data_IF_485783754025
#
_entry.id   IF_485783754025
#
_cell.length_a   1.000
_cell.length_b   1.000
_cell.length_c   1.000
_cell.angle_alpha   90.00
_cell.angle_beta   90.00
_cell.angle_gamma   90.00
#
_symmetry.space_group_name_H-M   'P 1'
#
loop_
_entity.id
_entity.type
_entity.pdbx_description
1 polymer ?
#
# COMPACT_ATOMS: atom_id res chain seq x y z
N UNK A 1 19.99 53.42 4.01
CA UNK A 1 20.38 52.65 5.33
C UNK A 1 19.09 52.59 5.80
N UNK A 2 18.27 52.88 6.23
CA UNK A 2 17.60 52.79 7.34
C UNK A 2 15.87 51.87 7.12
N UNK A 3 14.86 51.87 8.00
CA UNK A 3 13.71 51.26 7.58
C UNK A 3 13.40 49.63 7.63
N UNK A 4 12.72 49.42 8.77
CA UNK A 4 11.57 49.61 9.40
C UNK A 4 11.44 48.80 10.87
N UNK A 5 11.21 49.43 11.77
CA UNK A 5 10.63 48.38 13.49
C UNK A 5 9.68 49.09 13.31
N UNK A 6 8.19 48.66 13.44
CA UNK A 6 6.91 48.89 14.55
C UNK A 6 5.42 48.60 13.34
N UNK A 7 5.22 47.40 14.33
CA UNK A 7 3.33 47.60 14.40
C UNK A 7 2.79 46.60 15.68
N UNK A 8 2.66 47.26 16.76
CA UNK A 8 1.81 46.33 18.09
C UNK A 8 0.35 46.97 17.77
N UNK A 9 -0.59 46.09 17.79
CA UNK A 9 -2.08 46.17 18.50
C UNK A 9 -2.96 47.07 18.02
N UNK A 10 -4.05 46.79 17.28
CA UNK A 10 -5.37 47.22 17.54
C UNK A 10 -6.38 46.98 18.21
N UNK A 11 -7.30 46.72 19.01
CA UNK A 11 -8.59 45.72 19.30
C UNK A 11 -9.40 46.82 18.83
N UNK A 12 -10.51 46.32 18.26
CA UNK A 12 -11.71 47.18 18.99
C UNK A 12 -13.16 46.24 18.16
N UNK A 13 -13.59 45.24 19.42
CA UNK A 13 -15.71 45.31 19.66
C UNK A 13 -16.10 45.41 18.09
N UNK A 14 -16.87 43.59 17.79
CA UNK A 14 -18.71 44.21 17.70
C UNK A 14 -19.30 43.23 18.21
N UNK A 15 -20.14 43.65 18.79
CA UNK A 15 -20.95 42.65 19.70
C UNK A 15 -22.17 42.96 18.77
N UNK A 16 -23.46 41.88 18.09
CA UNK A 16 -24.46 41.98 17.91
C UNK A 16 -25.09 40.31 18.39
N UNK A 17 -25.62 40.14 18.98
CA UNK A 17 -27.05 39.26 19.31
C UNK A 17 -28.33 39.50 18.81
N UNK A 18 -28.81 38.94 18.00
CA UNK A 18 -30.20 38.89 17.77
C UNK A 18 -30.50 37.85 17.27
N UNK A 19 -31.93 37.29 18.09
CA UNK A 19 -32.52 35.75 17.98
C UNK A 19 -33.31 35.35 17.10
N UNK A 20 -33.49 34.26 17.05
CA UNK A 20 -34.52 32.99 16.21
C UNK A 20 -35.33 33.81 15.43
N UNK A 21 -35.50 32.96 13.67
CA UNK A 21 -36.52 32.73 13.10
C UNK A 21 -36.35 31.37 12.46
N UNK A 22 -37.18 30.42 13.11
CA UNK A 22 -37.78 28.94 12.42
C UNK A 22 -38.18 29.41 11.05
N UNK A 23 -37.84 27.90 10.56
CA UNK A 23 -38.66 27.67 8.80
C UNK A 23 -37.88 27.56 7.67
N UNK A 24 -37.49 26.58 7.54
CA UNK A 24 -38.06 25.72 6.02
C UNK A 24 -37.32 24.73 5.73
N UNK A 25 -38.34 23.27 5.96
CA UNK A 25 -38.49 22.63 4.66
C UNK A 25 -37.48 21.25 4.67
N UNK A 26 -38.57 20.32 4.85
CA UNK A 26 -37.65 18.85 4.74
C UNK A 26 -37.68 18.56 3.55
N UNK A 27 -36.37 17.85 3.14
CA UNK A 27 -35.51 17.14 2.05
C UNK A 27 -35.49 15.70 2.60
N UNK A 28 -36.51 14.95 2.52
CA UNK A 28 -36.56 13.32 3.02
C UNK A 28 -35.38 13.03 2.25
N UNK A 29 -34.36 12.42 2.57
CA UNK A 29 -33.51 11.64 2.13
C UNK A 29 -33.89 10.13 2.44
N UNK A 30 -34.00 9.01 1.23
CA UNK A 30 -34.82 7.86 1.95
C UNK A 30 -33.75 7.17 2.37
N UNK A 31 -34.01 6.39 3.57
CA UNK A 31 -33.24 5.15 4.75
C UNK A 31 -32.76 4.58 4.07
N UNK A 32 -31.05 4.27 4.52
CA UNK A 32 -30.10 3.10 3.85
C UNK A 32 -31.13 1.58 4.80
N UNK A 33 -32.06 0.88 4.22
CA UNK A 33 -31.78 -0.12 4.45
C UNK A 33 -31.17 -1.18 5.05
N UNK A 34 -30.77 -1.47 5.49
CA UNK A 34 -30.04 -2.71 6.41
C UNK A 34 -31.03 -3.77 6.26
N UNK A 35 -30.03 -5.18 5.66
CA UNK A 35 -29.81 -6.02 5.16
C UNK A 35 -29.01 -6.69 4.25
N UNK A 36 -28.50 -7.89 4.20
CA UNK A 36 -28.46 -9.02 4.92
C UNK A 36 -27.04 -9.53 5.46
N UNK A 37 -26.79 -10.14 6.54
CA UNK A 37 -25.80 -11.07 7.13
C UNK A 37 -25.41 -12.34 5.82
N UNK A 38 -24.26 -12.14 4.79
CA UNK A 38 -23.97 -12.72 4.50
C UNK A 38 -22.83 -13.81 4.85
N UNK A 39 -23.17 -15.17 5.10
CA UNK A 39 -21.97 -16.37 6.14
C UNK A 39 -20.59 -16.34 4.92
N UNK A 40 -19.72 -16.54 5.65
CA UNK A 40 -18.88 -16.51 5.54
C UNK A 40 -18.48 -18.12 4.60
N UNK A 41 -17.88 -17.87 3.09
CA UNK A 41 -17.64 -19.55 2.78
C UNK A 41 -16.58 -19.76 3.41
N UNK A 42 -16.23 -21.14 4.78
CA UNK A 42 -15.31 -21.79 4.93
C UNK A 42 -14.20 -22.18 3.46
N UNK A 43 -13.18 -21.66 3.23
CA UNK A 43 -11.99 -22.36 2.57
C UNK A 43 -11.64 -23.30 3.11
N UNK A 44 -11.97 -24.94 2.10
CA UNK A 44 -11.47 -25.98 2.83
C UNK A 44 -10.35 -25.94 1.63
N UNK A 45 -9.14 -26.18 2.73
CA UNK A 45 -7.95 -26.39 2.54
C UNK A 45 -7.76 -27.80 1.88
N UNK A 46 -7.93 -28.23 0.45
CA UNK A 46 -7.64 -29.70 0.01
C UNK A 46 -5.91 -29.87 0.45
N UNK A 47 -5.38 -30.76 1.46
CA UNK A 47 -4.24 -31.22 1.27
C UNK A 47 -3.87 -32.36 0.12
N UNK A 48 -3.10 -31.54 -0.74
CA UNK A 48 -2.29 -32.84 -1.86
C UNK A 48 -1.47 -33.40 -1.12
N UNK A 49 -0.97 -34.14 -1.06
CA UNK A 49 -0.71 -35.52 -0.16
C UNK A 49 0.52 -35.47 -1.45
N UNK A 50 1.82 -35.66 -0.67
CA UNK A 50 2.96 -35.98 -1.17
C UNK A 50 3.39 -36.95 -1.17
N UNK A 51 3.37 -37.97 -2.35
CA UNK A 51 3.93 -39.50 -2.20
C UNK A 51 5.20 -39.60 -1.39
N UNK A 52 5.22 -40.37 -0.44
CA UNK A 52 6.38 -41.20 0.32
C UNK A 52 6.87 -42.39 -1.02
N UNK A 53 8.53 -41.99 -0.51
CA UNK A 53 9.73 -43.19 -1.39
C UNK A 53 10.98 -43.02 -0.80
N UNK A 54 10.92 -43.93 0.51
CA UNK A 54 11.88 -44.89 0.60
C UNK A 54 12.09 -45.82 0.58
N UNK A 55 13.40 -46.81 -0.43
CA UNK A 55 14.59 -47.13 0.44
C UNK A 55 15.28 -47.25 -0.98
N UNK A 56 16.52 -47.02 -0.48
CA UNK A 56 17.67 -48.05 -1.07
C UNK A 56 19.23 -47.64 -2.31
N UNK A 57 20.10 -47.25 -2.04
CA UNK A 57 21.73 -47.43 -2.69
C UNK A 57 21.96 -47.98 -3.80
N UNK A 58 22.84 -47.22 -4.28
CA UNK A 58 24.16 -47.22 -4.78
C UNK A 58 24.23 -48.36 -6.01
N UNK A 59 24.76 -47.69 -7.55
CA UNK A 59 26.18 -48.15 -7.64
C UNK A 59 26.47 -46.93 -8.53
N UNK A 60 27.87 -46.81 -9.20
CA UNK A 60 28.47 -45.89 -9.99
C UNK A 60 28.49 -46.90 -11.35
N UNK A 61 28.20 -45.86 -12.47
CA UNK A 61 29.60 -45.65 -13.78
C UNK A 61 29.08 -44.62 -14.73
N UNK A 62 29.40 -43.71 -15.25
CA UNK A 62 30.69 -43.19 -15.97
C UNK A 62 30.19 -43.03 -17.57
N UNK A 63 30.17 -42.05 -17.86
CA UNK A 63 30.92 -41.73 -19.46
C UNK A 63 30.01 -41.33 -21.15
N UNK A 64 30.03 -40.50 -21.53
CA UNK A 64 30.14 -40.64 -23.04
C UNK A 64 28.45 -39.71 -23.72
N UNK A 65 28.84 -38.55 -24.02
CA UNK A 65 28.38 -38.16 -25.46
C UNK A 65 28.03 -39.07 -26.49
N UNK A 66 27.09 -39.07 -27.25
CA UNK A 66 27.23 -38.47 -28.67
C UNK A 66 25.42 -37.84 -28.96
N UNK A 67 25.87 -36.52 -29.97
CA UNK A 67 24.53 -36.47 -30.86
C UNK A 67 24.32 -37.25 -31.90
N UNK A 68 23.46 -37.68 -32.72
CA UNK A 68 23.48 -37.22 -33.97
C UNK A 68 21.92 -37.08 -34.18
N UNK A 69 21.50 -36.13 -35.46
CA UNK A 69 20.54 -35.93 -36.30
C UNK A 69 19.87 -36.93 -37.18
N UNK A 70 19.25 -37.19 -37.52
CA UNK A 70 18.21 -37.20 -38.76
C UNK A 70 16.91 -37.35 -39.00
N UNK A 71 16.96 -36.70 -40.30
CA UNK A 71 15.43 -36.09 -41.08
C UNK A 71 14.85 -36.84 -41.11
N UNK A 72 12.97 -36.72 -41.66
CA UNK A 72 12.43 -37.34 -42.83
C UNK A 72 11.92 -38.67 -42.89
N UNK A 73 10.61 -39.29 -43.50
CA UNK A 73 9.84 -38.90 -43.87
C UNK A 73 8.87 -39.55 -44.00
N UNK A 74 7.32 -38.38 -44.79
CA UNK A 74 6.17 -38.29 -45.07
C UNK A 74 5.81 -39.96 -45.52
N UNK A 75 4.65 -40.34 -45.40
CA UNK A 75 3.76 -41.33 -46.18
C UNK A 75 1.96 -40.70 -46.14
N UNK A 76 1.24 -40.20 -47.03
CA UNK A 76 -0.39 -40.02 -46.62
C UNK A 76 -0.33 -41.18 -47.35
N UNK A 77 -1.62 -41.90 -46.48
CA UNK A 77 -2.70 -42.69 -47.24
C UNK A 77 -4.09 -42.18 -46.14
N UNK A 78 -4.75 -41.41 -47.51
CA UNK A 78 -6.07 -41.29 -47.23
C UNK A 78 -6.78 -42.53 -47.19
N UNK A 79 -7.82 -42.20 -46.26
CA UNK A 79 -9.47 -43.32 -46.15
C UNK A 79 -10.52 -41.96 -45.77
N UNK A 80 -11.42 -41.69 -46.39
CA UNK A 80 -12.63 -41.34 -46.14
C UNK A 80 -13.52 -42.39 -45.76
N UNK A 81 -14.52 -41.51 -44.53
CA UNK A 81 -15.65 -42.39 -44.09
C UNK A 81 -16.33 -40.91 -43.36
N UNK A 82 -17.47 -40.66 -44.63
CA UNK A 82 -18.84 -40.17 -44.46
C UNK A 82 -19.36 -40.55 -42.84
N UNK A 83 -19.69 -39.87 -41.74
CA UNK A 83 -21.19 -39.80 -40.99
C UNK A 83 -20.89 -38.93 -40.46
N UNK A 84 -22.47 -38.15 -40.74
CA UNK A 84 -23.07 -37.20 -40.21
C UNK A 84 -23.61 -37.34 -38.88
N UNK A 85 -23.27 -36.47 -37.94
CA UNK A 85 -24.07 -36.31 -36.68
C UNK A 85 -23.96 -34.55 -36.33
N UNK A 86 -25.68 -33.79 -36.84
CA UNK A 86 -25.44 -32.74 -36.32
C UNK A 86 -25.88 -32.48 -34.94
N UNK A 87 -24.49 -31.48 -34.29
CA UNK A 87 -24.92 -30.75 -32.65
C UNK A 87 -24.40 -29.68 -33.09
N UNK A 88 -25.36 -29.48 -33.14
CA UNK A 88 -25.42 -27.66 -32.81
C UNK A 88 -24.57 -27.28 -31.42
N UNK A 89 -23.59 -26.77 -31.85
CA UNK A 89 -22.61 -25.94 -30.97
C UNK A 89 -22.73 -24.56 -32.18
N UNK A 90 -23.52 -23.37 -30.84
CA UNK A 90 -23.47 -21.61 -31.20
C UNK A 90 -21.99 -21.55 -31.56
N UNK A 91 -21.64 -21.90 -32.85
CA UNK A 91 -20.24 -20.72 -33.04
C UNK A 91 -20.21 -19.09 -32.33
N UNK A 92 -19.67 -19.10 -31.72
CA UNK A 92 -18.82 -18.35 -31.18
C UNK A 92 -18.69 -17.12 -32.00
N UNK A 93 -19.19 -15.90 -32.37
CA UNK A 93 -19.03 -15.07 -33.63
C UNK A 93 -17.49 -15.11 -34.12
N UNK A 94 -16.79 -15.08 -34.73
CA UNK A 94 -15.25 -14.89 -34.67
C UNK A 94 -15.45 -13.29 -34.10
N UNK A 95 -14.49 -13.18 -33.08
CA UNK A 95 -13.71 -11.64 -32.79
C UNK A 95 -13.56 -10.95 -34.11
N UNK A 96 -14.78 -9.89 -34.20
CA UNK A 96 -14.66 -8.87 -35.71
C UNK A 96 -13.20 -8.46 -36.31
N UNK A 97 -13.32 -9.20 -37.46
CA UNK A 97 -11.99 -8.53 -38.21
C UNK A 97 -12.38 -7.42 -38.70
N UNK A 98 -12.18 -6.17 -37.87
CA UNK A 98 -12.12 -5.13 -38.44
C UNK A 98 -10.53 -4.36 -39.05
N UNK A 99 -10.92 -4.56 -40.26
CA UNK A 99 -10.00 -4.22 -41.35
C UNK A 99 -9.38 -2.61 -41.29
N UNK A 100 -9.51 -1.84 -40.27
CA UNK A 100 -9.66 0.08 -40.45
C UNK A 100 -8.22 -0.18 -39.72
N UNK A 101 -7.80 1.31 -39.98
CA UNK A 101 -6.78 2.16 -39.47
C UNK A 101 -6.58 1.76 -38.05
N UNK A 102 -5.76 1.62 -37.40
CA UNK A 102 -5.56 1.59 -35.88
C UNK A 102 -6.45 3.07 -35.10
N UNK A 103 -6.61 4.00 -35.83
CA UNK A 103 -7.01 5.10 -35.49
C UNK A 103 -8.20 5.00 -34.72
N UNK A 104 -8.75 3.99 -35.03
CA UNK A 104 -10.22 4.44 -34.24
C UNK A 104 -9.47 3.37 -32.48
N UNK A 105 -8.98 2.67 -32.71
CA UNK A 105 -8.44 2.02 -31.45
C UNK A 105 -7.72 3.25 -30.69
N UNK A 106 -6.87 4.06 -31.53
CA UNK A 106 -6.71 5.44 -30.40
C UNK A 106 -7.22 6.17 -29.86
N UNK A 107 -8.47 5.84 -30.63
CA UNK A 107 -9.62 6.93 -30.16
C UNK A 107 -10.23 6.53 -29.14
N UNK A 108 -10.24 5.24 -28.88
CA UNK A 108 -11.26 5.14 -27.80
C UNK A 108 -10.16 4.36 -26.52
N UNK A 109 -8.63 4.13 -27.32
CA UNK A 109 -8.12 3.90 -25.94
C UNK A 109 -7.60 5.40 -24.97
N UNK A 110 -7.69 6.82 -25.61
CA UNK A 110 -7.83 8.03 -25.30
C UNK A 110 -9.34 8.17 -24.23
N UNK A 111 -10.23 8.23 -25.10
CA UNK A 111 -11.56 8.43 -24.53
C UNK A 111 -11.68 7.39 -22.93
N UNK A 112 -11.17 6.11 -23.41
CA UNK A 112 -11.07 5.49 -21.80
C UNK A 112 -10.08 5.66 -20.75
N UNK A 113 -8.46 6.69 -21.72
CA UNK A 113 -8.28 7.36 -20.52
C UNK A 113 -8.75 8.81 -19.68
N UNK A 114 -9.01 9.26 -20.57
CA UNK A 114 -9.75 10.92 -20.13
C UNK A 114 -11.01 10.28 -19.14
N UNK A 115 -11.44 9.33 -19.19
CA UNK A 115 -12.60 9.04 -17.85
C UNK A 115 -12.05 8.53 -16.87
N UNK A 116 -10.92 7.39 -17.31
CA UNK A 116 -10.13 6.96 -16.03
C UNK A 116 -9.20 8.11 -15.27
N UNK A 117 -8.73 9.58 -16.41
CA UNK A 117 -8.16 10.32 -14.97
C UNK A 117 -9.45 10.93 -14.78
N UNK A 118 -10.58 11.34 -15.34
CA UNK A 118 -11.77 11.98 -14.80
C UNK A 118 -11.98 11.40 -13.35
N UNK A 119 -11.89 10.27 -13.21
CA UNK A 119 -12.16 8.92 -11.83
C UNK A 119 -11.09 9.35 -10.93
N UNK A 120 -9.87 8.78 -11.74
CA UNK A 120 -8.71 9.36 -10.79
C UNK A 120 -8.57 10.47 -9.83
N UNK A 121 -8.96 11.87 -10.35
CA UNK A 121 -9.13 13.53 -10.09
C UNK A 121 -10.01 13.60 -9.36
N UNK A 122 -11.29 12.85 -9.25
CA UNK A 122 -12.49 13.04 -8.54
C UNK A 122 -12.56 12.02 -7.06
N UNK A 123 -11.34 11.10 -7.57
CA UNK A 123 -11.45 9.48 -6.19
C UNK A 123 -10.22 9.65 -5.65
N UNK A 124 -8.91 9.65 -6.48
CA UNK A 124 -7.81 9.10 -6.39
C UNK A 124 -7.38 9.62 -4.53
N UNK A 125 -7.18 11.18 -4.70
CA UNK A 125 -6.70 11.27 -3.19
C UNK A 125 -7.99 11.24 -1.84
N UNK A 126 -9.19 10.73 -2.18
CA UNK A 126 -9.94 10.42 -1.42
C UNK A 126 -9.62 8.83 -1.60
N UNK A 127 -8.56 8.26 -1.51
CA UNK A 127 -8.00 7.29 -0.41
C UNK A 127 -8.28 5.64 -0.78
N UNK A 128 -8.31 5.76 -2.52
CA UNK A 128 -8.53 4.46 -2.71
C UNK A 128 -8.01 3.82 -4.44
N UNK A 129 -7.53 5.15 -4.99
CA UNK A 129 -6.98 4.56 -6.37
C UNK A 129 -5.36 4.58 -6.40
N UNK A 130 -4.93 3.49 -6.56
CA UNK A 130 -3.42 2.70 -6.80
C UNK A 130 -2.76 2.41 -7.46
N UNK A 131 -1.71 2.22 -7.63
CA UNK A 131 -0.56 1.71 -8.46
C UNK A 131 -0.29 0.21 -8.43
N UNK A 132 -1.15 -1.13 -8.61
CA UNK A 132 -0.68 -1.92 -8.46
C UNK A 132 -0.52 -2.96 -9.70
N UNK A 133 1.01 -3.22 -10.31
CA UNK A 133 1.37 -4.01 -10.93
C UNK A 133 1.43 -2.94 -12.01
N UNK A 134 1.25 -1.90 -11.69
CA UNK A 134 0.77 -0.84 -12.78
C UNK A 134 0.03 -0.52 -13.46
N UNK A 135 -1.17 -0.88 -13.06
CA UNK A 135 -2.89 -1.22 -13.03
C UNK A 135 -3.12 -0.05 -11.99
N UNK A 136 -4.58 0.55 -12.66
CA UNK A 136 -5.31 0.96 -11.51
C UNK A 136 -5.83 0.28 -10.93
N UNK A 137 -5.41 0.51 -9.56
CA UNK A 137 -6.29 -0.66 -8.69
C UNK A 137 -7.32 0.49 -7.53
N UNK A 138 -8.64 -0.15 -7.10
CA UNK A 138 -9.31 0.23 -6.18
C UNK A 138 -8.63 -0.10 -5.06
N UNK A 139 -8.16 0.06 -3.31
CA UNK A 139 -7.61 -0.84 -2.63
C UNK A 139 -9.21 -0.78 -1.46
N UNK A 140 -10.38 0.19 -2.24
CA UNK A 140 -11.67 0.13 -1.22
C UNK A 140 -12.21 -1.49 -1.31
N UNK A 141 -12.44 -1.53 -2.89
CA UNK A 141 -12.75 -2.29 -3.32
C UNK A 141 -12.23 -3.82 -3.63
N UNK A 142 -11.17 -3.42 -3.45
CA UNK A 142 -9.99 -4.30 -3.75
C UNK A 142 -9.98 -5.27 -5.31
N UNK A 143 -10.21 -4.48 -6.18
CA UNK A 143 -10.58 -4.68 -7.21
C UNK A 143 -10.14 -3.81 -8.56
N UNK A 144 -9.40 -4.29 -9.54
CA UNK A 144 -8.41 -3.25 -10.59
C UNK A 144 -9.65 -2.38 -10.91
N UNK A 145 -9.37 -1.47 -11.21
CA UNK A 145 -10.37 -0.32 -12.20
C UNK A 145 -10.08 -1.09 -13.91
N UNK A 146 -11.53 -0.99 -14.85
CA UNK A 146 -11.93 -1.84 -16.07
C UNK A 146 -12.47 -1.23 -16.66
N UNK A 147 -12.38 -1.50 -18.03
CA UNK A 147 -13.43 -0.10 -19.04
C UNK A 147 -14.88 -1.16 -18.80
N UNK A 148 -15.35 -2.63 -18.16
CA UNK A 148 -16.58 -2.69 -17.66
C UNK A 148 -16.45 -1.78 -16.62
N UNK A 149 -15.91 -1.77 -15.38
CA UNK A 149 -16.52 -0.93 -14.73
C UNK A 149 -16.80 0.32 -14.99
N UNK A 150 -16.34 1.13 -16.14
CA UNK A 150 -16.80 2.63 -16.22
C UNK A 150 -18.30 2.49 -17.11
N UNK A 151 -18.43 1.37 -17.73
CA UNK A 151 -19.68 0.89 -18.83
C UNK A 151 -20.94 0.59 -17.63
N UNK A 152 -20.56 0.12 -16.63
CA UNK A 152 -21.67 -0.49 -15.34
C UNK A 152 -21.90 0.39 -14.79
N UNK A 153 -21.14 1.86 -14.77
CA UNK A 153 -21.14 2.94 -13.84
C UNK A 153 -21.78 4.08 -14.80
N UNK A 154 -21.81 4.04 -15.67
CA UNK A 154 -22.30 4.82 -16.26
C UNK A 154 -21.45 6.00 -17.36
N UNK A 155 -19.86 5.35 -17.05
CA UNK A 155 -19.41 6.52 -17.32
C UNK A 155 -18.74 6.70 -18.59
N UNK A 156 -18.77 5.59 -19.17
CA UNK A 156 -18.47 5.20 -20.79
C UNK A 156 -20.01 4.67 -21.42
N UNK A 157 -20.04 4.64 -22.69
CA UNK A 157 -21.14 4.03 -23.63
C UNK A 157 -20.97 2.59 -23.62
N UNK A 158 -21.65 1.87 -24.26
CA UNK A 158 -21.59 0.49 -24.23
C UNK A 158 -21.24 0.02 -24.97
N UNK A 159 -20.67 0.57 -25.83
CA UNK A 159 -20.12 0.39 -27.05
C UNK A 159 -18.52 0.30 -27.21
N UNK A 160 -18.35 0.01 -25.32
CA UNK A 160 -16.88 -0.35 -24.79
C UNK A 160 -17.26 -1.35 -24.10
N UNK A 161 -18.34 -2.23 -23.76
CA UNK A 161 -18.49 -3.35 -23.24
C UNK A 161 -17.72 -4.53 -23.34
N UNK A 162 -17.22 -4.47 -24.96
CA UNK A 162 -16.41 -5.71 -25.57
C UNK A 162 -14.82 -5.22 -26.32
N UNK A 163 -14.60 -3.60 -25.19
CA UNK A 163 -13.12 -2.87 -25.68
C UNK A 163 -12.26 -3.56 -24.32
N UNK A 164 -11.73 -4.35 -24.62
CA UNK A 164 -10.63 -4.66 -23.39
C UNK A 164 -9.28 -4.03 -23.53
N UNK A 165 -9.04 -3.39 -22.66
CA UNK A 165 -7.80 -2.48 -22.53
C UNK A 165 -7.27 -2.85 -20.63
N UNK A 166 -5.96 -2.42 -20.56
CA UNK A 166 -5.51 -2.43 -19.33
C UNK A 166 -5.49 -1.06 -19.13
N UNK A 167 -6.09 -0.42 -17.92
CA UNK A 167 -5.97 0.97 -17.61
C UNK A 167 -4.95 1.39 -16.52
N UNK A 168 -4.07 1.93 -16.27
CA UNK A 168 -2.39 2.00 -15.98
C UNK A 168 -2.24 3.48 -15.27
N UNK A 169 -1.91 3.36 -14.32
CA UNK A 169 -1.19 4.36 -13.52
C UNK A 169 0.06 4.15 -12.90
N UNK A 170 0.82 5.20 -14.03
CA UNK A 170 2.63 4.67 -14.13
C UNK A 170 3.29 6.60 -13.80
N UNK A 171 4.46 6.09 -13.96
CA UNK A 171 5.47 6.82 -13.88
C UNK A 171 5.20 7.62 -15.35
N UNK A 172 5.61 8.80 -16.49
CA UNK A 172 6.03 8.89 -17.87
C UNK A 172 6.91 8.68 -18.00
N UNK A 173 7.99 9.22 -16.78
CA UNK A 173 9.51 8.77 -16.64
C UNK A 173 9.71 6.86 -17.15
N UNK A 174 9.33 6.24 -16.59
CA UNK A 174 9.19 4.68 -16.62
C UNK A 174 8.42 4.71 -18.13
N UNK A 175 7.91 4.93 -18.74
CA UNK A 175 7.42 5.18 -20.54
C UNK A 175 8.24 5.45 -21.12
N UNK A 176 8.55 6.96 -21.03
CA UNK A 176 9.45 7.74 -21.56
C UNK A 176 11.03 6.78 -22.04
N UNK A 177 11.25 5.59 -21.05
CA UNK A 177 12.33 4.74 -21.66
C UNK A 177 12.05 4.01 -22.58
N UNK A 178 10.94 3.74 -23.23
CA UNK A 178 10.70 3.23 -24.43
C UNK A 178 10.00 3.41 -25.61
N UNK A 179 9.95 4.69 -25.26
CA UNK A 179 9.38 5.40 -26.60
C UNK A 179 9.88 7.12 -26.71
N UNK A 180 9.94 7.71 -27.93
CA UNK A 180 10.76 9.01 -28.61
C UNK A 180 9.71 10.32 -27.84
N UNK A 181 9.08 10.30 -27.46
CA UNK A 181 7.98 11.37 -27.03
C UNK A 181 8.42 11.69 -25.60
N UNK A 182 8.47 12.56 -24.63
CA UNK A 182 8.76 13.28 -23.55
C UNK A 182 7.50 13.63 -22.78
N UNK A 183 7.15 12.48 -22.53
CA UNK A 183 6.11 12.00 -21.24
C UNK A 183 6.93 12.11 -20.07
N UNK A 184 8.00 12.61 -19.84
CA UNK A 184 8.54 12.52 -18.52
C UNK A 184 8.02 13.70 -17.99
N UNK A 185 7.53 14.52 -18.03
CA UNK A 185 6.81 15.29 -17.26
C UNK A 185 5.76 15.24 -16.47
N UNK A 186 4.82 13.98 -16.93
CA UNK A 186 4.08 13.74 -16.14
C UNK A 186 4.44 12.58 -14.93
N UNK A 187 4.24 12.98 -13.86
CA UNK A 187 4.67 12.06 -12.75
C UNK A 187 4.23 10.56 -12.59
N UNK A 188 2.90 11.13 -12.07
CA UNK A 188 1.90 9.64 -11.86
C UNK A 188 0.61 10.40 -12.56
N UNK A 189 0.35 9.40 -13.67
CA UNK A 189 -0.76 9.63 -14.91
C UNK A 189 -0.84 8.26 -15.03
N UNK A 190 -2.41 8.56 -15.94
CA UNK A 190 -3.26 7.61 -16.26
C UNK A 190 -2.66 7.44 -17.63
N UNK A 191 -2.61 6.16 -17.93
CA UNK A 191 -2.40 5.53 -19.33
C UNK A 191 -3.79 4.36 -19.74
N UNK A 192 -3.64 4.22 -20.79
CA UNK A 192 -4.73 2.57 -21.27
C UNK A 192 -3.29 1.98 -22.02
N UNK A 193 -3.78 1.07 -21.87
CA UNK A 193 -3.15 -0.27 -23.46
C UNK A 193 -3.99 -0.96 -23.80
N UNK A 194 -3.51 -1.38 -25.11
CA UNK A 194 -3.87 -2.73 -25.34
C UNK A 194 -2.76 -3.09 -26.39
N UNK A 195 -3.03 -4.66 -26.66
CA UNK A 195 -2.26 -4.83 -27.92
C UNK A 195 -3.08 -4.85 -29.21
N UNK A 196 -1.99 -4.63 -30.19
CA UNK A 196 -2.26 -3.99 -31.36
C UNK A 196 -3.08 -5.64 -32.17
N UNK A 197 -4.31 -4.95 -32.66
CA UNK A 197 -5.56 -6.56 -33.15
C UNK A 197 -5.04 -6.61 -34.09
N UNK A 198 -3.66 -5.97 -35.22
CA UNK A 198 -3.01 -6.94 -36.28
C UNK A 198 -1.76 -6.64 -35.55
N UNK A 199 -1.09 -7.02 -34.92
CA UNK A 199 0.26 -7.05 -34.51
C UNK A 199 1.02 -7.44 -33.00
N UNK A 200 1.94 -7.12 -32.97
CA UNK A 200 2.48 -8.12 -32.26
C UNK A 200 2.82 -7.11 -30.77
N UNK A 201 2.53 -5.42 -31.03
CA UNK A 201 2.84 -4.27 -30.32
C UNK A 201 1.66 -4.07 -29.19
N UNK A 202 2.02 -3.33 -28.30
CA UNK A 202 1.39 -2.59 -27.17
C UNK A 202 0.84 -1.17 -27.53
N UNK A 203 -0.14 -0.85 -27.41
CA UNK A 203 -0.30 0.33 -27.70
C UNK A 203 -0.84 1.13 -26.76
N UNK A 204 -0.06 2.12 -26.45
CA UNK A 204 -0.36 2.67 -25.30
C UNK A 204 -0.96 4.28 -25.30
N UNK A 205 -1.61 4.85 -24.94
CA UNK A 205 -2.25 6.36 -24.86
C UNK A 205 -2.04 6.89 -23.21
N UNK A 206 -2.21 8.43 -23.35
CA UNK A 206 -2.34 9.15 -22.78
C UNK A 206 -3.66 9.87 -22.49
N UNK A 207 -4.66 10.66 -21.60
CA UNK A 207 -5.66 11.26 -22.01
C UNK A 207 -5.68 12.23 -22.95
N UNK A 208 -4.54 12.56 -23.28
CA UNK A 208 -3.98 14.27 -24.20
C UNK A 208 -3.56 13.07 -25.96
N UNK A 209 -3.10 12.69 -25.55
CA UNK A 209 -1.75 11.65 -27.13
C UNK A 209 -1.75 10.42 -26.81
N UNK A 210 -1.34 10.41 -28.34
CA UNK A 210 -1.27 8.80 -28.26
C UNK A 210 0.38 8.81 -27.96
N UNK A 211 0.88 7.58 -26.87
CA UNK A 211 2.16 7.53 -26.44
C UNK A 211 3.26 6.87 -26.99
N UNK A 212 2.64 5.99 -27.19
CA UNK A 212 4.08 4.50 -27.32
C UNK A 212 2.78 3.40 -28.32
N UNK A 213 3.82 3.03 -28.99
CA UNK A 213 3.80 1.49 -29.91
C UNK A 213 4.80 0.42 -29.26
N UNK A 214 4.64 0.03 -27.89
CA UNK A 214 6.10 -0.98 -27.68
C UNK A 214 6.11 -2.19 -28.23
N UNK A 215 7.03 -2.80 -27.90
CA UNK A 215 6.79 -5.02 -28.23
C UNK A 215 6.06 -4.98 -26.93
N UNK A 216 5.17 -6.31 -26.66
CA UNK A 216 4.98 -6.98 -25.51
C UNK A 216 5.97 -6.99 -24.32
N UNK A 217 7.46 -7.40 -25.20
CA UNK A 217 8.29 -7.30 -23.92
C UNK A 217 9.22 -6.33 -23.46
N UNK A 218 9.00 -4.89 -24.15
CA UNK A 218 9.27 -3.69 -23.24
C UNK A 218 7.87 -3.83 -22.80
N UNK A 219 6.85 -3.81 -22.87
CA UNK A 219 5.47 -3.61 -21.87
C UNK A 219 5.49 -4.27 -20.52
N UNK A 220 5.84 -5.81 -20.75
CA UNK A 220 6.24 -6.75 -19.44
C UNK A 220 7.23 -5.82 -18.95
N UNK A 221 8.32 -5.59 -18.79
CA UNK A 221 9.24 -4.98 -18.54
C UNK A 221 8.72 -3.98 -17.56
N UNK A 222 8.16 -3.00 -18.46
CA UNK A 222 7.45 -1.43 -18.06
C UNK A 222 7.07 -2.18 -16.82
N UNK A 223 5.84 -2.81 -16.96
CA UNK A 223 5.37 -3.27 -15.37
C UNK A 223 5.91 -4.18 -14.43
N UNK A 224 7.07 -4.79 -15.02
CA UNK A 224 7.64 -5.32 -13.58
C UNK A 224 8.16 -3.86 -12.88
N UNK A 225 8.78 -3.17 -13.32
CA UNK A 225 8.66 -1.69 -12.46
C UNK A 225 7.93 -1.65 -11.11
N UNK A 226 6.53 -2.33 -11.63
CA UNK A 226 5.88 -1.83 -10.56
C UNK A 226 5.29 -3.25 -9.58
N UNK A 227 5.71 -4.16 -9.72
CA UNK A 227 6.00 -5.46 -8.75
C UNK A 227 5.65 -4.91 -7.72
N UNK A 228 5.44 -5.26 -6.67
CA UNK A 228 5.29 -5.55 -4.87
C UNK A 228 5.71 -6.15 -4.20
N UNK A 229 6.82 -7.43 -5.09
CA UNK A 229 7.24 -8.23 -4.18
C UNK A 229 8.29 -8.01 -4.52
N UNK A 230 9.12 -7.81 -2.81
CA UNK A 230 10.64 -7.52 -3.52
C UNK A 230 11.48 -8.42 -2.26
N UNK A 231 10.91 -9.41 -1.70
CA UNK A 231 11.22 -10.38 -1.00
C UNK A 231 10.11 -10.13 0.69
N UNK A 232 10.75 -11.92 1.42
CA UNK A 232 9.60 -11.74 2.25
C UNK A 232 10.02 -10.04 3.21
N UNK A 233 9.16 -10.04 4.09
CA UNK A 233 8.63 -9.24 5.13
C UNK A 233 9.30 -9.83 6.64
N UNK A 234 9.84 -8.37 7.04
CA UNK A 234 10.46 -8.95 8.40
C UNK A 234 10.35 -8.12 8.81
N UNK A 235 10.34 -7.97 10.33
CA UNK A 235 10.16 -7.02 11.47
C UNK A 235 11.90 -7.44 12.38
N UNK A 236 13.17 -6.33 12.03
CA UNK A 236 14.23 -6.47 12.55
C UNK A 236 13.87 -6.77 13.91
N UNK A 237 14.72 -7.35 14.94
CA UNK A 237 15.19 -7.12 16.08
C UNK A 237 16.18 -6.08 16.57
N UNK A 238 16.36 -5.50 17.62
CA UNK A 238 17.54 -4.85 17.73
C UNK A 238 19.26 -5.78 18.04
N UNK A 239 19.24 -6.89 17.84
CA UNK A 239 20.40 -7.52 18.23
C UNK A 239 20.70 -8.04 16.65
N UNK A 240 20.29 -7.53 15.74
CA UNK A 240 20.47 -7.34 13.89
C UNK A 240 21.27 -6.07 13.70
N UNK A 241 22.62 -6.23 12.86
CA UNK A 241 23.78 -5.42 12.51
C UNK A 241 22.98 -4.49 11.48
N UNK A 242 21.97 -4.87 11.04
CA UNK A 242 21.38 -4.05 9.77
C UNK A 242 20.29 -2.94 10.65
N UNK A 243 19.59 -3.26 11.90
CA UNK A 243 18.81 -2.44 12.85
C UNK A 243 19.67 -1.27 12.91
N UNK A 244 20.56 -1.42 13.25
CA UNK A 244 21.73 -0.61 13.99
C UNK A 244 22.64 0.64 12.70
N UNK A 245 22.82 0.01 10.99
CA UNK A 245 23.09 0.29 10.45
C UNK A 245 22.32 1.32 9.62
N UNK A 246 20.52 0.71 9.87
CA UNK A 246 19.36 1.89 9.56
C UNK A 246 19.46 2.95 10.32
N UNK A 247 19.38 2.86 11.90
CA UNK A 247 19.13 3.67 12.78
C UNK A 247 20.57 4.97 12.63
N UNK A 248 22.01 4.37 12.35
CA UNK A 248 23.25 5.27 12.08
C UNK A 248 22.73 5.88 10.76
N UNK A 249 21.80 5.81 10.20
CA UNK A 249 21.79 6.59 8.75
C UNK A 249 20.67 7.11 9.09
N UNK A 250 19.85 7.46 9.58
CA UNK A 250 18.40 7.92 10.16
C UNK A 250 19.39 9.26 11.13
N UNK A 251 20.30 9.20 12.08
CA UNK A 251 20.94 9.85 12.83
C UNK A 251 21.86 10.99 11.93
N UNK A 252 22.58 10.76 10.85
CA UNK A 252 22.74 11.33 9.85
C UNK A 252 21.98 12.48 9.31
N UNK A 253 20.96 11.20 8.79
CA UNK A 253 20.10 12.17 7.84
C UNK A 253 19.53 13.42 8.49
N UNK A 254 19.00 13.38 10.09
CA UNK A 254 18.44 13.89 10.58
C UNK A 254 19.56 15.13 11.43
N UNK A 255 20.66 15.05 11.00
CA UNK A 255 21.59 15.62 11.77
C UNK A 255 21.71 15.77 13.22
N UNK A 256 20.92 14.26 13.75
CA UNK A 256 20.39 14.52 15.25
C UNK A 256 21.33 13.20 15.49
N UNK A 257 22.40 13.45 16.37
CA UNK A 257 23.32 11.59 17.28
C UNK A 257 22.40 11.71 18.72
N UNK A 258 21.54 11.84 18.67
CA UNK A 258 20.56 11.28 19.87
C UNK A 258 20.98 9.86 19.99
N UNK A 259 19.87 9.23 21.17
CA UNK A 259 19.35 7.84 21.00
C UNK A 259 18.25 8.29 20.30
N UNK A 260 17.15 6.90 19.74
CA UNK A 260 15.68 6.67 19.30
C UNK A 260 15.49 5.84 20.24
N UNK A 261 14.00 6.07 20.65
CA UNK A 261 13.12 5.26 20.96
C UNK A 261 12.78 4.96 19.88
N UNK A 262 12.76 3.32 18.90
CA UNK A 262 12.86 2.70 18.12
C UNK A 262 10.73 1.94 18.83
N UNK A 263 9.89 1.67 17.45
CA UNK A 263 9.34 1.00 18.43
C UNK A 263 8.67 -0.12 17.46
N UNK A 264 9.37 0.35 16.07
CA UNK A 264 9.48 -1.06 14.67
C UNK A 264 9.95 -0.89 13.97
N UNK A 265 11.20 -1.52 12.94
CA UNK A 265 11.42 -1.44 11.51
C UNK A 265 10.82 -2.72 10.97
N UNK A 266 10.13 -2.91 10.06
CA UNK A 266 9.76 -3.61 9.06
C UNK A 266 10.93 -2.96 7.75
N UNK A 267 10.85 -4.16 6.97
CA UNK A 267 11.35 -4.49 5.92
C UNK A 267 11.26 -5.14 5.03
N UNK A 268 11.60 -5.18 3.47
CA UNK A 268 11.94 -6.42 2.56
C UNK A 268 13.08 -5.73 2.20
N UNK A 269 13.64 -6.23 1.37
CA UNK A 269 14.68 -6.49 0.69
C UNK A 269 15.34 -5.07 -0.45
N UNK A 270 14.14 -4.23 -0.30
CA UNK A 270 14.20 -3.01 -1.54
C UNK A 270 14.00 -1.33 0.12
N UNK A 271 12.90 -2.11 0.83
CA UNK A 271 12.21 -0.85 1.51
C UNK A 271 12.17 -1.14 2.83
N UNK A 272 11.99 -0.10 3.92
CA UNK A 272 12.40 -0.35 5.11
C UNK A 272 11.28 1.06 5.54
N UNK A 273 10.33 0.65 6.83
CA UNK A 273 9.33 1.35 7.56
C UNK A 273 9.67 1.50 8.49
N UNK A 274 10.64 2.67 9.15
CA UNK A 274 10.96 2.88 10.57
C UNK A 274 10.27 3.93 11.37
N UNK A 275 9.57 3.39 12.45
CA UNK A 275 9.11 3.95 13.61
C UNK A 275 9.59 4.46 14.63
N UNK A 276 9.55 5.60 15.28
CA UNK A 276 10.94 6.14 16.01
C UNK A 276 10.47 7.40 16.89
N UNK A 277 11.24 7.63 17.91
CA UNK A 277 11.20 8.96 18.64
C UNK A 277 12.43 9.15 19.16
N UNK A 278 12.55 10.25 19.25
CA UNK A 278 14.46 11.11 20.07
C UNK A 278 13.89 10.39 21.61
N UNK A 279 15.04 9.88 22.18
CA UNK A 279 14.48 9.90 23.63
C UNK A 279 14.63 11.41 24.20
N UNK A 280 14.58 12.21 24.26
CA UNK A 280 14.01 13.61 24.64
C UNK A 280 12.79 13.58 24.55
N UNK A 281 11.94 13.70 23.72
CA UNK A 281 10.49 13.57 23.48
C UNK A 281 10.15 11.88 22.89
N UNK A 282 9.71 11.03 23.87
CA UNK A 282 9.26 9.87 23.67
C UNK A 282 7.83 9.80 22.64
N UNK A 283 6.64 11.21 23.03
CA UNK A 283 6.00 11.62 22.02
C UNK A 283 5.87 11.76 20.90
N UNK A 284 6.63 12.40 20.42
CA UNK A 284 7.28 13.09 19.27
C UNK A 284 7.73 11.65 18.35
N UNK A 285 6.55 11.18 17.88
CA UNK A 285 6.61 10.05 17.05
C UNK A 285 6.64 10.43 15.42
N UNK A 286 7.58 9.71 15.35
CA UNK A 286 8.24 9.90 13.26
C UNK A 286 8.10 8.27 12.87
N UNK A 287 7.80 8.68 11.88
CA UNK A 287 7.56 7.39 10.76
C UNK A 287 8.55 7.16 9.50
N UNK A 288 9.09 7.17 9.02
CA UNK A 288 9.90 6.89 7.85
C UNK A 288 9.63 6.16 7.08
N UNK A 289 9.96 6.23 5.06
CA UNK A 289 10.00 4.91 4.31
C UNK A 289 11.83 5.33 4.07
N UNK A 290 12.24 4.35 3.99
CA UNK A 290 13.45 3.68 3.39
C UNK A 290 13.78 3.36 2.12
N UNK A 291 14.11 3.37 1.36
CA UNK A 291 14.86 2.81 0.04
C UNK A 291 16.38 2.50 -0.07
N UNK A 292 16.28 0.99 -0.26
CA UNK A 292 17.78 0.42 -0.52
C UNK A 292 18.09 0.59 -2.05
N UNK A 293 19.03 1.38 -2.30
CA UNK A 293 19.67 1.30 -3.25
C UNK A 293 21.32 1.00 -3.40
N UNK A 294 21.67 -0.18 -3.77
CA UNK A 294 23.13 -0.80 -3.58
C UNK A 294 23.30 -0.62 -2.29
N UNK A 295 22.65 -1.49 -1.37
CA UNK A 295 22.83 -1.39 -0.30
C UNK A 295 23.29 -0.41 0.44
N UNK A 296 22.72 0.95 0.07
CA UNK A 296 22.79 2.11 0.61
C UNK A 296 21.36 2.61 1.19
N UNK A 297 20.80 2.91 2.53
CA UNK A 297 19.34 3.06 2.87
C UNK A 297 19.57 4.68 2.47
N UNK A 298 18.27 5.06 1.88
CA UNK A 298 18.13 6.76 1.97
C UNK A 298 16.31 6.95 2.39
N UNK A 299 16.38 8.04 2.74
CA UNK A 299 15.02 8.57 3.22
C UNK A 299 13.90 8.81 1.80
N UNK A 300 13.10 8.06 1.64
CA UNK A 300 11.73 8.63 0.61
C UNK A 300 10.61 8.73 0.83
N UNK A 301 10.35 8.76 2.18
CA UNK A 301 9.17 9.23 2.86
C UNK A 301 9.17 9.97 4.06
N UNK A 302 9.41 11.60 5.00
CA UNK A 302 10.12 11.67 6.20
C UNK A 302 8.90 11.94 6.66
N UNK A 303 7.84 12.37 6.05
CA UNK A 303 6.10 12.75 7.49
C UNK A 303 5.38 11.79 7.39
N UNK A 304 5.53 10.54 7.02
CA UNK A 304 4.56 9.43 7.08
C UNK A 304 3.47 9.19 7.89
N UNK A 305 3.84 9.81 9.38
CA UNK A 305 3.46 9.88 10.46
C UNK A 305 2.25 11.57 10.51
N UNK A 306 2.44 11.87 9.12
CA UNK A 306 1.41 12.73 9.23
C UNK A 306 0.46 13.19 8.01
N UNK A 307 0.07 11.70 7.45
CA UNK A 307 -0.55 11.64 6.14
C UNK A 307 -1.51 10.77 6.97
N UNK A 308 -2.88 10.86 6.97
CA UNK A 308 -4.12 10.58 7.32
C UNK A 308 -4.79 8.93 6.62
N UNK A 309 -3.78 9.03 5.38
CA UNK A 309 -4.09 7.67 4.23
C UNK A 309 -2.34 7.26 3.66
N UNK A 310 -2.05 5.93 4.53
CA UNK A 310 -0.60 5.57 4.43
C UNK A 310 -0.51 4.90 3.03
N UNK A 311 -1.47 4.50 2.78
CA UNK A 311 -1.62 3.52 1.51
C UNK A 311 -1.05 4.32 0.19
N UNK A 312 -2.17 5.76 0.50
CA UNK A 312 -1.91 6.86 -1.17
C UNK A 312 -0.33 7.31 -0.69
N UNK A 313 -0.29 7.31 0.08
CA UNK A 313 0.89 8.45 0.31
C UNK A 313 2.30 7.60 0.26
N UNK A 314 2.37 6.80 0.03
CA UNK A 314 3.47 5.66 -0.11
C UNK A 314 3.48 5.50 -2.03
N UNK A 315 2.48 5.08 -2.07
CA UNK A 315 2.10 4.53 -3.57
C UNK A 315 2.18 5.58 -4.61
N UNK A 316 1.78 6.69 -4.22
CA UNK A 316 1.95 7.97 -5.55
C UNK A 316 3.22 7.95 -5.22
N UNK A 317 4.24 7.73 -4.42
CA UNK A 317 5.76 8.45 -4.96
C UNK A 317 6.59 6.89 -4.96
N UNK A 318 6.03 6.25 -4.42
CA UNK A 318 6.68 4.56 -4.84
C UNK A 318 5.78 3.37 -5.26
N UNK A 319 4.99 3.58 -6.74
CA UNK A 319 4.25 2.63 -6.36
C UNK A 319 4.71 1.51 -6.72
N UNK A 320 5.63 0.91 -6.79
CA UNK A 320 6.24 -0.68 -6.30
C UNK A 320 6.30 -1.16 -4.64
N UNK A 321 5.64 0.31 -4.00
CA UNK A 321 6.11 -0.08 -2.79
C UNK A 321 5.14 -1.53 -1.97
N UNK A 322 5.58 -2.76 -1.09
CA UNK A 322 4.48 -3.62 -0.58
C UNK A 322 4.26 -2.69 0.80
N UNK A 323 2.89 -2.60 0.27
CA UNK A 323 1.58 -1.70 0.71
C UNK A 323 1.46 -2.44 2.61
N UNK A 324 1.60 -3.59 2.58
CA UNK A 324 1.95 -5.01 3.80
C UNK A 324 3.52 -4.44 4.81
N UNK A 325 4.08 -3.67 4.48
CA UNK A 325 5.07 -3.09 5.11
C UNK A 325 4.96 -1.98 6.25
N UNK A 326 3.54 -1.76 6.11
CA UNK A 326 3.12 -0.32 6.50
C UNK A 326 2.00 -1.10 7.64
N UNK A 327 2.79 -0.50 9.14
CA UNK A 327 2.18 -1.05 10.58
C UNK A 327 0.19 -1.04 10.35
N UNK A 328 -0.31 -1.78 10.47
CA UNK A 328 -1.73 -1.89 11.19
C UNK A 328 -2.44 -0.36 11.89
N UNK A 329 -1.58 -0.17 12.27
CA UNK A 329 -1.49 1.68 12.50
C UNK A 329 -1.39 2.94 12.18
N UNK A 330 -2.24 4.30 12.04
CA UNK A 330 -1.72 4.96 11.49
C UNK A 330 -1.84 6.12 12.72
N UNK A 331 -0.70 6.99 12.98
CA UNK A 331 -0.38 7.71 13.84
C UNK A 331 -0.83 8.85 14.13
N UNK A 332 -1.36 9.62 12.70
CA UNK A 332 -2.23 10.69 12.72
C UNK A 332 -3.14 10.94 12.87
N UNK A 333 -4.34 9.97 13.45
CA UNK A 333 -5.33 9.77 14.07
C UNK A 333 -5.01 9.81 15.30
N UNK A 334 -3.73 10.04 16.47
CA UNK A 334 -3.68 10.06 17.32
C UNK A 334 -3.06 11.23 17.89
N UNK A 335 -2.58 12.19 16.65
CA UNK A 335 -1.76 13.11 17.20
C UNK A 335 -2.29 14.46 18.10
N UNK A 336 -3.52 14.56 19.03
CA UNK A 336 -3.94 14.92 19.20
C UNK A 336 -4.20 14.68 21.00
N UNK A 337 -3.82 13.49 20.83
CA UNK A 337 -4.50 12.21 21.91
C UNK A 337 -2.68 11.59 22.51
N UNK A 338 -1.45 12.21 22.08
CA UNK A 338 -0.67 11.79 22.65
C UNK A 338 -0.45 12.86 24.29
N UNK A 339 -0.56 12.34 24.99
CA UNK A 339 -0.06 12.69 26.19
C UNK A 339 1.38 13.43 26.37
N UNK A 340 1.09 14.33 26.70
CA UNK A 340 3.03 14.80 27.59
C UNK A 340 3.39 15.10 29.09
N UNK A 341 2.32 15.02 29.52
CA UNK A 341 1.83 15.10 31.27
C UNK A 341 1.37 13.73 31.73
N UNK A 342 2.93 13.00 32.52
CA UNK A 342 2.35 11.72 32.80
C UNK A 342 2.33 11.46 34.34
N UNK A 343 2.43 12.65 34.86
CA UNK A 343 1.82 13.21 37.09
C UNK A 343 1.21 12.36 37.08
N UNK A 344 -0.14 11.77 36.09
CA UNK A 344 -1.46 10.75 36.80
C UNK A 344 -0.94 9.35 36.55
N UNK A 345 -0.13 9.13 35.97
CA UNK A 345 0.18 7.76 35.49
C UNK A 345 0.82 7.48 36.55
N UNK A 346 2.31 8.35 36.93
CA UNK A 346 2.96 7.78 37.88
C UNK A 346 2.53 7.97 38.73
N UNK A 347 1.89 8.80 39.32
CA UNK A 347 1.61 8.95 40.95
C UNK A 347 0.55 7.86 41.30
N UNK A 348 -0.30 7.17 40.02
CA UNK A 348 -1.50 5.79 40.07
C UNK A 348 -0.56 4.51 40.24
N UNK A 349 1.14 4.69 39.86
CA UNK A 349 2.20 3.86 40.07
C UNK A 349 2.56 3.39 41.39
N UNK A 350 2.93 4.85 41.92
CA UNK A 350 3.32 5.35 43.15
C UNK A 350 2.23 4.42 44.58
N UNK A 351 1.27 5.13 44.14
CA UNK A 351 0.09 4.69 45.09
C UNK A 351 -0.56 3.31 45.11
N UNK A 352 0.17 2.77 43.85
CA UNK A 352 -0.38 0.93 43.79
C UNK A 352 0.82 0.43 43.93
N UNK A 353 2.18 1.21 44.87
CA UNK A 353 3.61 0.66 45.01
C UNK A 353 3.81 -1.02 43.95
N UNK A 354 3.85 0.05 42.66
CA UNK A 354 4.27 -0.18 41.54
C UNK A 354 5.89 -0.12 41.04
N UNK A 355 6.00 1.40 41.82
CA UNK A 355 7.22 1.93 42.16
C UNK A 355 7.20 2.58 43.16
N UNK A 356 8.84 2.70 43.40
CA UNK A 356 8.59 3.85 44.68
C UNK A 356 8.63 5.49 44.44
N UNK A 357 9.27 5.61 43.28
CA UNK A 357 9.92 6.75 42.41
C UNK A 357 10.32 7.04 41.10
N UNK A 358 9.51 7.97 40.60
CA UNK A 358 9.37 8.63 39.54
C UNK A 358 10.67 7.86 38.43
N UNK A 359 11.92 8.28 39.31
CA UNK A 359 13.39 8.08 38.49
C UNK A 359 13.59 7.19 38.37
N UNK A 360 12.51 5.66 38.61
CA UNK A 360 13.02 4.35 38.28
C UNK A 360 12.32 4.08 36.43
N UNK A 361 11.81 5.05 36.21
CA UNK A 361 10.74 4.92 34.80
C UNK A 361 12.07 5.60 33.91
N UNK A 362 12.22 4.68 32.82
CA UNK A 362 13.42 4.86 31.66
C UNK A 362 12.90 5.19 30.51
N UNK A 363 11.38 4.68 30.25
CA UNK A 363 10.50 5.31 29.11
C UNK A 363 9.41 4.83 29.56
N UNK A 364 8.58 6.34 29.50
CA UNK A 364 7.22 6.30 29.19
C UNK A 364 6.63 6.79 27.99
N UNK A 365 5.42 6.24 27.33
CA UNK A 365 4.67 7.25 25.98
C UNK A 365 3.16 6.09 26.36
N UNK A 366 2.76 7.58 25.79
CA UNK A 366 1.10 7.36 26.42
C UNK A 366 0.14 8.01 25.67
N UNK A 367 -1.35 7.29 24.97
CA UNK A 367 -2.51 8.27 24.83
C UNK A 367 -3.19 8.38 25.52
N UNK A 368 -4.32 8.90 25.05
CA UNK A 368 -5.66 9.01 26.68
C UNK A 368 -6.04 8.02 26.79
N UNK A 369 -5.70 6.75 26.44
CA UNK A 369 -6.67 5.31 26.70
C UNK A 369 -5.59 4.50 26.98
N UNK A 370 -4.11 4.91 26.55
CA UNK A 370 -3.17 3.73 26.99
C UNK A 370 -1.87 4.07 27.19
N UNK A 371 -1.36 3.75 27.74
CA UNK A 371 -0.11 3.82 28.43
C UNK A 371 1.25 2.48 28.23
N UNK A 372 2.54 2.78 27.93
CA UNK A 372 2.90 2.03 28.05
C UNK A 372 4.45 2.45 28.75
N UNK A 373 5.17 1.63 30.21
CA UNK A 373 6.42 2.09 30.63
C UNK A 373 7.11 1.07 30.79
N UNK A 374 8.66 1.67 30.40
CA UNK A 374 9.67 0.70 30.89
C UNK A 374 10.41 1.33 31.69
N UNK A 375 10.81 0.26 33.07
CA UNK A 375 11.82 0.65 34.40
C UNK A 375 13.60 0.48 33.78
N UNK A 376 13.84 1.17 34.52
CA UNK A 376 15.41 0.62 34.40
C UNK A 376 15.84 -0.54 34.52
N UNK A 377 15.08 -1.51 35.71
CA UNK A 377 15.41 -2.78 35.57
C UNK A 377 15.05 -3.85 34.79
N UNK A 378 14.29 -3.00 33.42
CA UNK A 378 13.74 -3.98 32.22
C UNK A 378 11.89 -4.45 32.98
N UNK A 379 11.70 -4.16 34.18
CA UNK A 379 10.03 -4.38 34.44
C UNK A 379 9.31 -3.56 33.34
N UNK A 380 8.81 -3.96 32.66
CA UNK A 380 7.45 -3.12 31.87
C UNK A 380 6.14 -3.46 32.38
N UNK A 381 5.17 -1.88 31.90
CA UNK A 381 3.95 -2.28 32.79
C UNK A 381 2.77 -1.70 31.40
N UNK A 382 1.96 -2.02 31.16
CA UNK A 382 0.65 -1.67 30.27
C UNK A 382 -0.47 -1.66 30.83
N UNK A 383 -0.86 0.49 30.86
CA UNK A 383 -1.50 1.06 31.28
C UNK A 383 -2.69 1.20 30.58
N UNK A 384 -3.95 0.67 30.88
CA UNK A 384 -4.97 1.21 30.44
C UNK A 384 -6.10 2.29 31.39
N UNK A 385 -6.59 3.22 30.35
CA UNK A 385 -7.57 3.92 31.50
C UNK A 385 -8.46 3.94 31.46
N UNK A 386 -9.54 3.53 32.86
CA UNK A 386 -10.87 2.76 33.00
C UNK A 386 -11.56 4.21 33.75
N UNK A 387 -12.67 4.78 32.76
CA UNK A 387 -13.40 6.34 33.34
C UNK A 387 -11.96 7.11 34.05
N UNK A 388 -11.74 7.55 35.16
CA UNK A 388 -11.10 8.00 35.54
C UNK A 388 -9.55 8.03 36.06
N UNK A 389 -9.47 6.49 35.76
CA UNK A 389 -8.46 5.95 36.68
C UNK A 389 -7.51 4.86 35.55
N UNK A 390 -6.39 4.95 35.89
CA UNK A 390 -5.49 4.24 35.64
C UNK A 390 -5.16 2.65 36.52
N UNK A 391 -5.81 1.57 35.17
CA UNK A 391 -5.54 0.02 35.29
C UNK A 391 -4.31 -0.30 34.49
N UNK A 392 -3.15 -0.24 35.75
CA UNK A 392 -1.59 -0.45 35.30
C UNK A 392 -1.15 -2.09 35.76
N UNK A 393 -1.03 -2.70 34.65
CA UNK A 393 -0.38 -4.59 35.00
C UNK A 393 0.96 -4.45 34.43
N UNK A 394 1.72 -5.13 35.00
CA UNK A 394 2.99 -5.56 34.76
C UNK A 394 2.60 -7.04 33.06
N UNK A 395 3.74 -6.26 32.27
CA UNK A 395 3.96 -7.84 30.90
C UNK A 395 4.89 -7.91 30.52
N UNK A 396 5.02 -9.52 30.44
CA UNK A 396 6.05 -9.93 30.16
C UNK A 396 6.92 -9.32 29.05
N UNK A 397 6.93 -8.84 28.01
CA UNK A 397 7.15 -8.71 26.85
C UNK A 397 6.04 -7.25 25.87
N UNK A 398 7.81 -7.15 25.59
CA UNK A 398 6.66 -5.96 24.69
C UNK A 398 5.54 -6.11 23.16
N UNK A 399 5.55 -7.58 22.95
CA UNK A 399 5.09 -8.90 22.00
C UNK A 399 3.58 -9.27 22.53
N UNK A 400 3.94 -9.28 24.19
CA UNK A 400 2.75 -9.27 24.92
C UNK A 400 1.82 -8.12 25.34
N UNK A 401 2.64 -6.48 25.28
CA UNK A 401 1.84 -5.96 25.54
C UNK A 401 1.23 -5.37 24.17
N UNK A 402 1.85 -5.90 22.94
CA UNK A 402 1.16 -5.27 21.81
C UNK A 402 -0.32 -6.36 21.48
N UNK A 403 0.15 -7.63 22.44
CA UNK A 403 -1.50 -8.37 22.02
C UNK A 403 -2.51 -7.97 22.60
N UNK A 404 -2.06 -7.90 24.10
CA UNK A 404 -3.30 -7.67 25.14
C UNK A 404 -3.81 -5.79 24.09
N UNK A 405 -3.41 -4.84 23.74
CA UNK A 405 -4.17 -3.88 23.12
C UNK A 405 -4.57 -4.43 22.10
N UNK A 406 -4.44 -5.31 21.31
CA UNK A 406 -4.56 -5.58 19.72
C UNK A 406 -6.62 -6.42 20.40
N UNK A 407 -5.90 -7.30 21.59
CA UNK A 407 -7.56 -8.22 22.03
C UNK A 407 -8.51 -7.26 22.64
N UNK A 408 -8.27 -5.97 22.87
CA UNK A 408 -9.19 -4.56 23.68
C UNK A 408 -9.82 -4.35 22.18
N UNK A 409 -8.52 -3.83 21.43
CA UNK A 409 -8.97 -2.88 20.22
C UNK A 409 -8.00 -3.14 19.35
N UNK A 410 -8.75 -3.74 18.13
CA UNK A 410 -8.17 -4.07 16.85
C UNK A 410 -6.98 -2.64 16.22
N UNK A 411 -7.76 -1.22 16.36
CA UNK A 411 -7.29 -0.01 16.35
C UNK A 411 -5.93 0.46 17.71
N UNK A 412 -5.84 -0.45 18.81
CA UNK A 412 -4.99 0.60 19.70
C UNK A 412 -4.10 0.89 19.48
N UNK A 413 -3.42 1.82 19.73
CA UNK A 413 -1.94 2.92 19.57
C UNK A 413 -0.64 2.13 19.81
N UNK A 414 -0.35 1.02 19.43
CA UNK A 414 0.72 -0.06 19.13
C UNK A 414 1.94 0.79 19.11
N UNK A 415 2.00 1.84 18.53
CA UNK A 415 2.97 2.40 18.04
C UNK A 415 3.80 3.14 19.92
N UNK A 416 2.99 2.96 20.77
CA UNK A 416 3.40 3.56 22.06
C UNK A 416 4.49 2.61 22.22
N UNK A 417 4.60 1.03 22.24
CA UNK A 417 5.71 -0.06 22.69
C UNK A 417 6.78 -0.13 22.18
N UNK A 418 7.88 0.19 22.75
CA UNK A 418 8.66 -0.72 22.26
C UNK A 418 9.63 -1.46 21.34
N UNK A 419 10.62 -1.57 20.78
CA UNK A 419 10.78 -2.60 20.43
C UNK A 419 11.42 -3.84 21.18
N UNK A 420 11.97 -5.11 20.88
CA UNK A 420 12.71 -5.54 21.86
C UNK A 420 13.35 -7.19 20.87
#
# INVERSE_FOLDING_TARGET
MIILNKIFKIFSTFIMLVAGMTACQNTTHPPFTQKQKQTEPQIIIEEESTPQTNEQQQTQQKDEHHEQTEQQTEQQTTQKITESNTTEKTKSAPFLYWGESNAQYWEKLQKVAETAQLFYNDNGSRFTLLSKGGKLYNSSTAYYVTTNYFVNNGLLEKDFTDFDCDILLLKGSDIAEYTDIDISHMDMGIFTAMKQPSGNKMMICSPTEKVASISEENYKKLLKKYQNYHGAIHILSPQMDEYERILNFIRVYEGNYDKYYVRDIRLDSKYAVVTFSSQNSANNIKQYVLVNKDNFWEVAINDLHKQSNLHYAVNSVLPDFNLNLLPSYNIFFYKNDMKVDFSDILRNMIYHELIEQQSQVQYICSTTNYCYIVLYGGDRYLGKKLNDDWDIRKVKSAIDAVDSMKLDNQNAPTFIVLDE
#
